data_IF_360923436126
#
_entry.id   IF_360923436126
#
_cell.length_a   1.000
_cell.length_b   1.000
_cell.length_c   1.000
_cell.angle_alpha   90.00
_cell.angle_beta   90.00
_cell.angle_gamma   90.00
#
_symmetry.space_group_name_H-M   'P 1'
#
loop_
_entity.id
_entity.type
_entity.pdbx_description
1 polymer ?
#
# COMPACT_ATOMS: atom_id res chain seq x y z
N UNK A 1 13.58 9.70 4.37
CA UNK A 1 13.19 8.99 2.76
C UNK A 1 11.99 9.80 2.03
N UNK A 2 12.49 10.02 0.93
CA UNK A 2 11.37 10.94 -0.22
C UNK A 2 10.83 9.78 -1.04
N UNK A 3 9.59 10.48 -1.20
CA UNK A 3 8.76 9.63 -2.03
C UNK A 3 9.32 8.79 -3.61
N UNK A 4 10.07 9.34 -4.02
CA UNK A 4 10.96 8.98 -5.24
C UNK A 4 11.60 7.96 -4.82
N UNK A 5 12.37 7.73 -3.65
CA UNK A 5 13.75 7.05 -3.11
C UNK A 5 12.90 5.72 -3.07
N UNK A 6 11.67 6.01 -2.00
CA UNK A 6 10.32 4.72 -2.09
C UNK A 6 10.49 4.47 -2.97
N UNK A 7 9.93 5.07 -4.23
CA UNK A 7 9.66 4.25 -5.31
C UNK A 7 10.67 3.57 -6.29
N UNK A 8 11.75 3.76 -6.22
CA UNK A 8 13.14 3.79 -6.66
C UNK A 8 13.36 2.39 -6.02
N UNK A 9 13.54 2.38 -4.31
CA UNK A 9 14.04 1.15 -3.53
C UNK A 9 12.93 0.37 -3.57
N UNK A 10 11.87 0.69 -3.23
CA UNK A 10 10.63 -0.69 -3.31
C UNK A 10 10.03 -1.61 -4.75
N UNK A 11 9.70 -0.28 -5.63
CA UNK A 11 9.02 -0.75 -7.00
C UNK A 11 9.76 -0.58 -7.86
N UNK A 12 11.00 -0.37 -8.04
CA UNK A 12 12.36 -0.26 -9.02
C UNK A 12 11.98 0.62 -10.62
N UNK A 13 11.24 1.77 -9.78
CA UNK A 13 10.97 2.37 -10.82
C UNK A 13 11.62 4.24 -11.00
N UNK A 14 12.54 4.35 -12.07
CA UNK A 14 13.02 5.91 -11.56
C UNK A 14 12.34 6.89 -11.86
N UNK A 15 11.02 7.34 -12.09
CA UNK A 15 10.33 8.69 -11.83
C UNK A 15 8.82 8.14 -11.86
N UNK A 16 7.94 9.06 -11.05
CA UNK A 16 6.58 8.73 -11.21
C UNK A 16 5.65 9.03 -12.56
N UNK A 17 4.86 8.48 -12.76
CA UNK A 17 3.84 9.50 -14.14
C UNK A 17 3.51 10.36 -13.26
N UNK A 18 2.81 11.39 -14.27
CA UNK A 18 2.17 13.15 -13.60
C UNK A 18 1.22 12.77 -12.92
N UNK A 19 0.18 11.73 -13.15
CA UNK A 19 -0.76 11.78 -12.30
C UNK A 19 -0.57 11.09 -11.21
N UNK A 20 0.81 10.60 -10.85
CA UNK A 20 0.78 9.59 -9.72
C UNK A 20 1.80 10.29 -8.45
N UNK A 21 2.22 11.57 -9.72
CA UNK A 21 2.84 12.21 -8.72
C UNK A 21 2.20 13.29 -7.94
N UNK A 22 0.94 14.20 -8.72
CA UNK A 22 0.43 14.66 -8.39
C UNK A 22 -0.95 14.42 -7.09
N UNK A 23 -0.93 12.54 -7.36
CA UNK A 23 -2.05 12.51 -6.51
C UNK A 23 -1.00 11.86 -4.83
N UNK A 24 -0.21 11.58 -4.94
CA UNK A 24 0.90 11.35 -4.09
C UNK A 24 1.31 12.59 -3.07
N UNK A 25 1.22 13.97 -3.94
CA UNK A 25 1.81 14.89 -3.31
C UNK A 25 0.05 15.67 -2.23
N UNK A 26 -0.65 15.81 -2.84
CA UNK A 26 -1.95 15.81 -2.24
C UNK A 26 -2.49 14.65 -1.13
N UNK A 27 -1.73 13.42 -1.36
CA UNK A 27 -2.37 12.54 -0.04
C UNK A 27 -0.94 12.87 1.39
N UNK A 28 0.23 12.88 0.57
CA UNK A 28 1.15 13.64 1.46
C UNK A 28 0.95 14.84 2.52
N UNK A 29 0.21 15.61 1.91
CA UNK A 29 -0.30 16.68 2.64
C UNK A 29 -1.50 16.52 3.27
N UNK A 30 -1.96 15.49 3.52
CA UNK A 30 -3.48 15.12 4.22
C UNK A 30 -4.35 16.20 3.61
N UNK A 31 -4.58 15.86 2.59
CA UNK A 31 -5.80 15.91 1.64
C UNK A 31 -6.46 14.68 1.07
N UNK A 32 -7.37 14.75 1.15
CA UNK A 32 -8.30 14.08 0.93
C UNK A 32 -8.77 14.08 -0.49
N UNK A 33 -8.48 12.96 -1.53
CA UNK A 33 -8.34 12.64 -3.10
C UNK A 33 -8.81 11.55 -3.26
N UNK A 34 -10.04 11.93 -4.60
CA UNK A 34 -10.77 10.66 -5.65
C UNK A 34 -9.54 11.05 -6.86
N UNK A 35 -9.09 9.55 -6.89
CA UNK A 35 -8.15 9.65 -7.92
C UNK A 35 -9.05 8.55 -9.30
N UNK A 36 -9.15 9.36 -10.05
CA UNK A 36 -9.87 8.37 -11.37
C UNK A 36 -8.44 7.99 -12.29
N UNK A 37 -8.08 6.52 -12.49
CA UNK A 37 -7.36 6.32 -12.89
C UNK A 37 -7.28 5.27 -13.94
N UNK A 38 -7.20 4.94 -14.68
CA UNK A 38 -7.28 3.89 -15.77
C UNK A 38 -6.54 2.50 -15.32
N UNK A 39 -7.25 1.56 -15.47
CA UNK A 39 -6.15 0.12 -15.15
C UNK A 39 -4.72 0.34 -15.78
N UNK A 40 -3.52 -0.27 -15.05
CA UNK A 40 -2.50 -0.34 -15.45
C UNK A 40 -1.36 1.24 -15.05
N UNK A 41 -2.54 1.92 -14.75
CA UNK A 41 -1.65 3.07 -14.45
C UNK A 41 -1.20 3.53 -13.40
N UNK A 42 -0.75 2.48 -12.56
CA UNK A 42 -0.23 2.55 -11.44
C UNK A 42 -1.07 3.15 -10.14
N UNK A 43 -2.31 2.99 -10.18
CA UNK A 43 -2.98 3.30 -9.39
C UNK A 43 -2.48 2.85 -7.69
N UNK A 44 -2.17 2.03 -7.48
CA UNK A 44 -1.77 1.49 -6.13
C UNK A 44 -0.45 2.10 -5.79
N UNK A 45 0.33 2.22 -6.57
CA UNK A 45 1.63 2.99 -5.86
C UNK A 45 1.34 4.34 -5.40
N UNK A 46 -0.11 4.85 -5.89
CA UNK A 46 -0.26 6.16 -5.51
C UNK A 46 -0.87 6.15 -4.09
N UNK A 47 -1.36 5.26 -3.12
CA UNK A 47 -1.26 5.02 -1.66
C UNK A 47 -0.61 4.30 -1.03
N UNK A 48 0.27 3.39 -2.23
CA UNK A 48 1.25 2.43 -1.18
C UNK A 48 2.83 3.46 -1.13
N UNK A 49 3.19 4.91 -1.51
CA UNK A 49 4.19 5.44 -1.42
C UNK A 49 3.87 6.40 -0.11
N UNK A 50 2.85 6.91 0.04
CA UNK A 50 2.11 7.48 0.87
C UNK A 50 2.48 7.08 2.51
N UNK A 51 2.37 5.73 2.37
CA UNK A 51 1.82 4.33 3.41
C UNK A 51 3.11 4.22 3.98
N UNK A 52 4.25 4.23 3.28
CA UNK A 52 5.70 4.01 3.10
C UNK A 52 6.22 5.34 4.23
N UNK A 53 5.85 6.23 3.70
CA UNK A 53 6.04 7.53 4.56
C UNK A 53 5.57 8.42 5.91
N UNK A 54 4.22 7.93 6.00
CA UNK A 54 3.84 8.02 7.35
C UNK A 54 3.92 7.30 8.72
N UNK A 55 3.90 8.09 9.56
CA UNK A 55 3.81 7.20 10.70
C UNK A 55 2.53 6.40 11.07
N UNK A 56 2.82 5.01 11.57
CA UNK A 56 1.37 4.05 11.67
C UNK A 56 0.99 3.28 10.45
N UNK A 57 0.03 3.00 10.59
CA UNK A 57 -0.70 2.04 8.95
C UNK A 57 -1.56 2.48 8.23
N UNK A 58 -1.38 2.13 7.05
CA UNK A 58 -3.00 2.46 5.81
C UNK A 58 -3.11 1.23 5.51
N UNK A 59 -4.34 1.43 6.11
CA UNK A 59 -5.57 0.64 5.36
C UNK A 59 -5.96 0.57 4.71
N UNK A 60 -6.01 -0.31 3.38
CA UNK A 60 -6.69 -0.33 1.90
C UNK A 60 -7.82 -1.31 1.83
N UNK A 61 -8.99 -0.79 1.97
CA UNK A 61 -10.11 -1.82 1.26
C UNK A 61 -10.49 -2.14 -0.19
N UNK A 62 -10.63 -3.67 -0.91
CA UNK A 62 -10.52 -3.89 -1.75
C UNK A 62 -11.64 -4.69 -2.03
N UNK A 63 -12.75 -4.79 -2.70
CA UNK A 63 -13.83 -5.99 -2.82
C UNK A 63 -13.54 -6.99 -3.49
N UNK A 64 -12.30 -7.36 -3.91
CA UNK A 64 -11.49 -8.32 -4.27
C UNK A 64 -10.75 -9.06 -3.62
N UNK A 65 -10.83 -10.03 -3.08
CA UNK A 65 -10.27 -11.36 -2.51
C UNK A 65 -8.72 -11.43 -3.09
N UNK A 66 -8.79 -12.14 -4.38
CA UNK A 66 -7.78 -12.50 -5.49
C UNK A 66 -6.89 -11.34 -5.22
N UNK A 67 -7.23 -10.28 -5.64
CA UNK A 67 -6.37 -8.86 -5.92
C UNK A 67 -5.76 -8.61 -4.47
N UNK A 68 -6.34 -8.65 -3.50
CA UNK A 68 -5.72 -8.27 -2.23
C UNK A 68 -5.00 -9.18 -1.59
N UNK A 69 -4.43 -10.56 -1.94
CA UNK A 69 -3.41 -11.14 -2.39
C UNK A 69 -2.06 -11.01 -2.71
N UNK A 70 -2.56 -11.20 -4.08
CA UNK A 70 -1.69 -10.59 -5.05
C UNK A 70 -0.91 -9.57 -4.52
N UNK A 71 -1.39 -8.45 -3.87
CA UNK A 71 -1.08 -6.74 -4.07
C UNK A 71 -0.05 -7.41 -2.65
N UNK A 72 -0.66 -7.82 -1.68
CA UNK A 72 0.16 -8.39 -0.34
C UNK A 72 1.23 -8.80 -0.92
N UNK A 73 0.83 -10.06 -1.41
CA UNK A 73 2.02 -10.93 -1.98
C UNK A 73 3.39 -10.27 -2.39
N UNK A 74 3.26 -9.20 -3.61
CA UNK A 74 4.09 -8.39 -4.41
C UNK A 74 4.68 -7.21 -3.29
N UNK A 75 4.23 -6.76 -2.34
CA UNK A 75 4.40 -6.15 -1.12
C UNK A 75 5.47 -6.16 -0.36
N UNK A 76 5.24 -8.16 0.17
CA UNK A 76 6.24 -8.53 0.98
C UNK A 76 7.44 -9.29 0.04
N UNK A 77 7.30 -9.47 -1.35
CA UNK A 77 8.61 -9.44 -2.19
C UNK A 77 8.83 -8.22 -2.13
N UNK A 78 8.87 -7.57 -2.28
CA UNK A 78 9.49 -6.04 -2.07
C UNK A 78 10.14 -5.36 -1.13
N UNK A 79 9.77 -6.73 0.10
CA UNK A 79 10.22 -6.21 1.43
C UNK A 79 9.42 -5.24 2.12
N UNK A 80 8.10 -4.91 1.70
CA UNK A 80 6.89 -4.35 2.62
C UNK A 80 6.18 -5.26 3.71
N UNK A 81 6.47 -4.48 4.88
CA UNK A 81 5.57 -5.30 5.60
C UNK A 81 3.80 -5.29 5.42
N UNK A 82 3.58 -5.78 4.73
CA UNK A 82 1.79 -6.01 4.27
C UNK A 82 1.17 -7.01 4.95
N UNK A 83 -0.51 -6.90 5.48
CA UNK A 83 -0.97 -8.42 6.03
C UNK A 83 -2.21 -7.96 5.04
N UNK A 84 -2.73 -9.28 4.52
CA UNK A 84 -4.38 -8.87 4.34
C UNK A 84 -5.32 -9.16 4.88
N UNK A 85 -6.51 -8.94 5.68
CA UNK A 85 -7.46 -9.34 6.24
C UNK A 85 -8.76 -9.46 5.36
N UNK A 86 -9.18 -11.04 5.62
CA UNK A 86 -10.88 -11.27 4.85
C UNK A 86 -11.13 -13.18 5.57
N UNK A 87 -12.69 -12.99 5.12
CA UNK A 87 -13.25 -14.52 5.62
C UNK A 87 -12.87 -15.62 5.52
N UNK A 88 -11.92 -15.60 4.33
CA UNK A 88 -11.30 -16.82 3.78
C UNK A 88 -9.78 -17.21 4.64
N UNK A 89 -9.63 -16.40 5.77
CA UNK A 89 -8.78 -17.02 6.71
C UNK A 89 -8.98 -17.81 7.55
N UNK A 90 -7.91 -18.93 8.01
CA UNK A 90 -8.33 -19.56 9.76
C UNK A 90 -8.77 -18.42 10.20
N UNK A 91 -9.17 -19.08 12.09
CA UNK A 91 -9.41 -18.41 12.81
C UNK A 91 -7.68 -17.99 13.54
N UNK A 92 -7.11 -18.50 12.94
CA UNK A 92 -5.02 -18.47 13.58
C UNK A 92 -4.74 -17.47 13.29
N UNK A 93 -4.66 -17.55 11.66
CA UNK A 93 -4.04 -16.89 10.51
C UNK A 93 -4.86 -15.30 11.28
N UNK A 94 -6.12 -14.97 10.84
CA UNK A 94 -6.56 -14.40 11.71
C UNK A 94 -6.09 -13.44 12.70
N UNK A 95 -6.06 -13.98 13.72
CA UNK A 95 -5.76 -13.80 14.92
C UNK A 95 -4.09 -12.96 15.00
N UNK A 96 -3.39 -14.15 14.17
CA UNK A 96 -1.98 -13.68 14.04
C UNK A 96 -1.82 -11.97 12.93
N UNK A 97 -2.45 -11.95 12.21
CA UNK A 97 -2.66 -10.83 11.40
C UNK A 97 -2.48 -9.76 12.59
N UNK A 98 -4.05 -9.35 12.97
CA UNK A 98 -4.17 -8.52 14.15
C UNK A 98 -3.18 -8.62 14.93
N UNK A 99 -2.81 -9.36 15.53
CA UNK A 99 -1.32 -9.31 16.70
C UNK A 99 -0.28 -8.28 15.73
N UNK A 100 0.34 -8.64 14.83
CA UNK A 100 1.00 -7.95 14.08
C UNK A 100 0.67 -6.65 13.87
N UNK A 101 -0.37 -6.23 13.60
CA UNK A 101 -0.99 -4.76 13.33
C UNK A 101 -1.25 -4.41 14.56
N UNK A 102 -2.04 -4.50 15.88
CA UNK A 102 -1.35 -3.91 17.33
C UNK A 102 -0.35 -3.36 17.44
N UNK A 103 0.85 -4.44 17.33
CA UNK A 103 2.58 -4.11 17.70
C UNK A 103 2.99 -3.46 16.89
N UNK A 104 2.32 -2.63 15.67
CA UNK A 104 3.13 -1.77 14.73
C UNK A 104 3.84 -2.76 13.92
N UNK A 105 3.50 -3.79 13.55
CA UNK A 105 4.68 -4.26 12.15
C UNK A 105 4.34 -4.58 11.09
N UNK A 106 2.69 -3.84 10.79
CA UNK A 106 2.15 -3.56 9.33
C UNK A 106 2.51 -2.09 8.90
N UNK A 107 3.00 -1.37 8.00
CA UNK A 107 3.15 -0.64 7.18
C UNK A 107 1.41 -0.14 6.30
#
# INVERSE_FOLDING_TARGET
MEALECLQKYFGYKNFRESQEETIDHLLQGRDTLGIMPTGSGKSICYQIPALLFEGMTLVISPLISLMKDQVQTLKENGIAAEVLNSSLDKKTYIDVLRKVYRGEVK
#
